data_IF_425996655765
#
_entry.id   IF_425996655765
#
_cell.length_a   1.000
_cell.length_b   1.000
_cell.length_c   1.000
_cell.angle_alpha   90.00
_cell.angle_beta   90.00
_cell.angle_gamma   90.00
#
_symmetry.space_group_name_H-M   'P 1'
#
loop_
_entity.id
_entity.type
_entity.pdbx_description
1 polymer ?
#
# COMPACT_ATOMS: atom_id res chain seq x y z
N UNK A 1 22.86 -1.38 51.96
CA UNK A 1 22.87 -0.59 53.21
C UNK A 1 21.35 -0.42 52.89
N UNK A 2 20.57 -0.70 53.86
CA UNK A 2 19.26 -0.63 54.49
C UNK A 2 19.35 0.69 54.97
N UNK A 3 19.04 1.39 54.54
CA UNK A 3 19.34 3.13 54.83
C UNK A 3 18.46 3.60 56.05
N UNK A 4 18.86 3.99 57.20
CA UNK A 4 18.31 4.17 58.44
C UNK A 4 16.70 4.31 58.56
N UNK A 5 16.19 4.72 57.36
CA UNK A 5 14.83 4.67 57.55
C UNK A 5 13.58 3.47 57.38
N UNK A 6 14.90 2.33 57.27
CA UNK A 6 13.66 0.83 57.20
C UNK A 6 14.21 0.43 58.97
N UNK A 7 15.22 0.93 59.14
CA UNK A 7 15.09 0.26 60.54
C UNK A 7 13.73 0.95 61.52
N UNK A 8 13.61 2.04 61.07
CA UNK A 8 12.62 2.86 62.18
C UNK A 8 11.24 2.13 61.22
N UNK A 9 10.71 1.59 60.33
CA UNK A 9 9.71 0.86 60.08
C UNK A 9 9.46 -0.29 60.60
N UNK A 10 10.34 -0.88 60.88
CA UNK A 10 10.66 -2.31 62.11
C UNK A 10 10.22 -2.04 63.19
N UNK A 11 10.75 -1.09 63.53
CA UNK A 11 10.45 -0.49 65.25
C UNK A 11 8.90 -0.26 65.90
N UNK A 12 8.14 0.61 64.61
CA UNK A 12 7.02 1.09 64.74
C UNK A 12 6.30 0.02 64.23
N UNK A 13 6.50 -0.99 63.52
CA UNK A 13 5.49 -1.82 63.33
C UNK A 13 5.73 -3.02 64.48
N UNK A 14 6.65 -3.14 65.20
CA UNK A 14 7.04 -3.93 66.53
C UNK A 14 6.33 -3.28 67.55
N UNK A 15 5.86 -1.82 67.77
CA UNK A 15 5.17 -0.85 68.75
C UNK A 15 3.73 -0.69 68.19
N UNK A 16 3.48 -0.46 66.91
CA UNK A 16 1.83 -0.84 66.76
C UNK A 16 1.35 -2.06 66.90
N UNK A 17 2.20 -2.92 66.95
CA UNK A 17 1.56 -4.84 67.20
C UNK A 17 1.52 -4.56 68.74
N UNK A 18 2.62 -4.14 69.72
CA UNK A 18 2.07 -3.80 70.80
C UNK A 18 0.73 -2.99 71.59
N UNK A 19 1.08 -1.89 70.74
CA UNK A 19 -0.54 -0.48 70.67
C UNK A 19 -1.91 -1.35 70.41
N UNK A 20 -1.13 -2.18 69.13
CA UNK A 20 -3.13 -2.52 68.92
C UNK A 20 -3.48 -3.44 69.86
N UNK A 21 -5.59 -3.23 69.80
CA UNK A 21 -6.27 -3.32 70.75
C UNK A 21 -6.40 -4.98 70.44
N UNK A 22 -6.20 -5.79 71.78
CA UNK A 22 -6.68 -6.98 71.19
C UNK A 22 -7.62 -7.77 70.79
N UNK A 23 -8.61 -7.32 70.02
CA UNK A 23 -9.92 -7.71 69.30
C UNK A 23 -8.74 -7.38 67.81
N UNK A 24 -8.14 -6.68 67.40
CA UNK A 24 -7.55 -6.58 66.20
C UNK A 24 -6.35 -7.69 65.60
N UNK A 25 -5.42 -8.18 66.39
CA UNK A 25 -4.78 -9.18 66.76
C UNK A 25 -5.91 -10.37 66.34
N UNK A 26 -6.65 -10.55 67.43
CA UNK A 26 -7.79 -12.06 66.71
C UNK A 26 -8.22 -12.08 66.05
N UNK A 27 -8.51 -10.49 65.06
CA UNK A 27 -9.17 -10.82 63.72
C UNK A 27 -7.89 -11.23 62.81
N UNK A 28 -6.56 -10.16 62.61
CA UNK A 28 -5.78 -11.06 61.93
C UNK A 28 -5.25 -12.18 61.63
N UNK A 29 -5.55 -12.78 63.07
CA UNK A 29 -5.37 -13.76 62.94
C UNK A 29 -5.98 -15.08 62.61
N UNK A 30 -7.03 -14.68 62.81
CA UNK A 30 -8.67 -15.49 61.81
C UNK A 30 -8.15 -15.54 60.00
N UNK A 31 -7.56 -14.32 59.80
CA UNK A 31 -7.41 -14.00 58.41
C UNK A 31 -6.54 -14.60 58.40
N UNK A 32 -5.06 -14.79 58.94
CA UNK A 32 -3.92 -15.63 58.20
C UNK A 32 -4.28 -16.61 58.37
N UNK A 33 -5.17 -17.60 59.03
CA UNK A 33 -5.84 -18.90 59.36
C UNK A 33 -6.40 -19.28 58.34
N UNK A 34 -7.18 -18.51 57.56
CA UNK A 34 -8.16 -18.41 56.42
C UNK A 34 -7.41 -18.58 55.37
N UNK A 35 -6.21 -17.02 55.11
CA UNK A 35 -5.69 -17.40 53.97
C UNK A 35 -4.71 -18.81 53.68
N UNK A 36 -4.15 -19.08 55.07
CA UNK A 36 -3.38 -20.55 55.35
C UNK A 36 -4.53 -21.65 54.73
N UNK A 37 -5.56 -21.57 54.97
CA UNK A 37 -6.86 -22.58 54.52
C UNK A 37 -6.94 -22.53 53.09
N UNK A 38 -6.88 -21.16 52.53
CA UNK A 38 -7.37 -21.15 50.76
C UNK A 38 -5.90 -21.36 50.13
N UNK A 39 -4.88 -21.38 50.60
CA UNK A 39 -3.48 -21.72 49.76
C UNK A 39 -3.80 -23.13 50.16
N UNK A 40 -4.14 -24.10 51.10
CA UNK A 40 -3.66 -25.45 50.95
C UNK A 40 -5.30 -26.16 50.75
N UNK A 41 -6.92 -24.95 50.44
CA UNK A 41 -7.71 -25.92 49.69
C UNK A 41 -7.57 -26.04 48.20
N UNK A 42 -7.43 -27.13 48.11
CA UNK A 42 -7.63 -27.81 46.72
C UNK A 42 -8.86 -27.48 46.05
N UNK A 43 -8.90 -26.13 46.22
CA UNK A 43 -10.95 -25.89 45.57
C UNK A 43 -11.58 -26.44 44.38
N UNK A 44 -10.17 -26.89 43.52
CA UNK A 44 -10.78 -27.86 42.57
C UNK A 44 -9.85 -28.91 42.45
N UNK A 45 -10.39 -30.10 42.95
CA UNK A 45 -10.19 -31.37 41.87
C UNK A 45 -10.61 -30.98 41.13
N UNK A 46 -9.67 -31.24 39.73
CA UNK A 46 -10.16 -31.27 38.67
C UNK A 46 -10.87 -32.76 38.06
N UNK A 47 -12.00 -32.94 37.89
CA UNK A 47 -12.51 -34.06 37.90
C UNK A 47 -11.38 -35.00 36.77
N UNK A 48 -11.47 -36.20 37.41
CA UNK A 48 -10.55 -37.00 36.94
C UNK A 48 -10.59 -37.01 35.57
N UNK A 49 -10.07 -36.76 34.46
CA UNK A 49 -10.02 -36.46 33.34
C UNK A 49 -9.93 -38.71 32.91
N UNK A 50 -11.18 -38.50 32.73
CA UNK A 50 -10.97 -40.36 31.82
C UNK A 50 -10.60 -39.77 30.76
N UNK A 51 -9.03 -40.37 30.66
CA UNK A 51 -8.63 -39.77 29.20
C UNK A 51 -9.35 -41.10 28.47
N UNK A 52 -9.57 -40.72 27.26
CA UNK A 52 -10.21 -41.02 26.00
C UNK A 52 -9.42 -42.27 25.75
N UNK A 53 -9.96 -43.36 25.38
CA UNK A 53 -9.19 -44.60 24.89
C UNK A 53 -8.85 -44.12 23.36
N UNK A 54 -8.25 -44.79 22.97
CA UNK A 54 -7.53 -45.09 21.79
C UNK A 54 -8.83 -44.84 20.40
N UNK A 55 -9.82 -45.84 20.75
CA UNK A 55 -11.03 -46.14 20.38
C UNK A 55 -11.80 -45.07 19.92
N UNK A 56 -12.11 -43.98 21.45
CA UNK A 56 -12.95 -43.08 21.44
C UNK A 56 -12.14 -41.78 20.89
N UNK A 57 -11.17 -41.75 21.22
CA UNK A 57 -10.07 -40.71 20.08
C UNK A 57 -10.39 -40.71 18.46
N UNK A 58 -10.12 -42.20 18.06
CA UNK A 58 -10.38 -42.63 16.82
C UNK A 58 -11.78 -42.10 16.39
N UNK A 59 -12.95 -42.58 16.79
CA UNK A 59 -14.01 -41.86 17.12
C UNK A 59 -14.85 -40.66 16.92
N UNK A 60 -14.43 -39.90 17.88
CA UNK A 60 -13.71 -38.43 17.83
C UNK A 60 -13.87 -37.61 16.68
N UNK A 61 -12.54 -38.66 16.23
CA UNK A 61 -11.34 -38.24 14.99
C UNK A 61 -12.57 -37.92 13.54
N UNK A 62 -13.22 -39.35 13.31
CA UNK A 62 -13.70 -39.70 11.93
C UNK A 62 -15.22 -39.03 12.63
N UNK A 63 -15.90 -38.33 13.58
CA UNK A 63 -17.01 -37.47 14.03
C UNK A 63 -16.51 -35.71 13.27
N UNK A 64 -15.18 -35.97 13.56
CA UNK A 64 -14.93 -34.34 13.76
C UNK A 64 -15.36 -33.82 12.21
N UNK A 65 -15.81 -33.18 11.98
CA UNK A 65 -16.23 -32.07 10.92
C UNK A 65 -15.82 -30.90 10.88
N UNK A 66 -14.89 -30.46 10.22
CA UNK A 66 -14.81 -29.09 10.09
C UNK A 66 -15.25 -28.36 9.99
N UNK A 67 -15.79 -26.93 10.71
CA UNK A 67 -16.25 -25.99 10.20
C UNK A 67 -15.78 -25.39 9.03
N UNK A 68 -16.66 -24.91 7.91
CA UNK A 68 -16.43 -24.30 6.50
C UNK A 68 -15.18 -23.40 6.83
N UNK A 69 -13.81 -23.14 6.38
CA UNK A 69 -13.09 -21.79 6.73
C UNK A 69 -13.75 -20.85 6.17
N UNK A 70 -14.74 -20.49 4.91
CA UNK A 70 -15.38 -19.55 4.57
C UNK A 70 -16.71 -20.26 3.68
N UNK A 71 -17.92 -19.39 4.20
CA UNK A 71 -19.36 -19.41 3.55
C UNK A 71 -19.41 -20.19 1.94
N UNK A 72 -20.27 -20.60 1.57
CA UNK A 72 -20.59 -21.22 0.19
C UNK A 72 -20.78 -20.28 -1.09
N UNK A 73 -19.65 -19.81 -1.73
CA UNK A 73 -19.87 -18.72 -2.49
C UNK A 73 -21.09 -18.73 -3.85
N UNK A 74 -21.62 -18.03 -4.18
CA UNK A 74 -23.12 -18.42 -5.38
C UNK A 74 -21.95 -18.63 -6.51
N UNK A 75 -22.29 -19.21 -7.47
CA UNK A 75 -20.82 -19.12 -8.37
C UNK A 75 -21.42 -18.00 -9.62
N UNK A 76 -22.28 -17.00 -10.08
CA UNK A 76 -22.45 -16.26 -10.51
C UNK A 76 -21.27 -14.83 -9.45
N UNK A 77 -21.05 -15.46 -7.93
CA UNK A 77 -20.23 -14.28 -7.66
C UNK A 77 -19.19 -13.36 -8.71
N UNK A 78 -18.90 -12.29 -8.31
CA UNK A 78 -17.89 -11.81 -8.93
C UNK A 78 -16.88 -12.43 -9.33
N UNK A 79 -16.20 -12.43 -7.52
CA UNK A 79 -14.72 -12.83 -7.64
C UNK A 79 -14.57 -14.34 -8.47
N UNK A 80 -15.53 -15.19 -8.63
CA UNK A 80 -15.55 -16.53 -9.33
C UNK A 80 -15.69 -16.10 -10.94
N UNK A 81 -16.20 -14.93 -11.52
CA UNK A 81 -16.62 -14.61 -12.84
C UNK A 81 -15.88 -12.93 -13.07
N UNK A 82 -14.32 -13.29 -13.55
CA UNK A 82 -13.39 -12.23 -13.91
C UNK A 82 -13.47 -12.47 -15.44
N UNK A 83 -12.86 -11.10 -15.74
CA UNK A 83 -12.71 -10.57 -17.10
C UNK A 83 -11.14 -11.10 -17.48
N UNK A 84 -11.21 -12.01 -18.67
CA UNK A 84 -9.93 -12.62 -19.55
C UNK A 84 -9.60 -11.78 -20.26
N UNK A 85 -8.42 -11.42 -20.41
CA UNK A 85 -7.49 -10.44 -21.95
C UNK A 85 -7.17 -11.68 -22.50
N UNK A 86 -6.77 -11.41 -23.77
CA UNK A 86 -6.31 -12.01 -24.77
C UNK A 86 -5.32 -11.49 -25.18
N UNK A 87 -4.16 -11.84 -25.33
CA UNK A 87 -2.95 -10.69 -26.06
C UNK A 87 -2.65 -9.57 -25.02
N UNK A 88 -1.75 -8.89 -25.54
CA UNK A 88 -1.21 -7.45 -25.10
C UNK A 88 -2.22 -6.45 -24.94
N UNK A 89 -2.35 -6.03 -23.44
CA UNK A 89 -3.34 -5.47 -23.05
C UNK A 89 -2.34 -3.68 -23.71
N UNK A 90 -3.05 -3.03 -24.95
CA UNK A 90 -2.32 -1.81 -25.53
C UNK A 90 -3.97 -1.10 -25.24
N UNK A 91 -3.67 0.21 -26.15
CA UNK A 91 -4.98 0.98 -26.12
C UNK A 91 -6.34 -0.09 -26.52
N UNK A 92 -5.78 -0.87 -27.65
CA UNK A 92 -6.85 -1.90 -27.69
C UNK A 92 -6.63 -3.24 -27.16
N UNK A 93 -7.29 -3.84 -26.90
CA UNK A 93 -7.45 -5.19 -26.29
C UNK A 93 -8.55 -5.86 -26.33
N UNK A 94 -8.60 -7.33 -26.12
CA UNK A 94 -9.41 -8.38 -25.89
C UNK A 94 -9.78 -9.19 -25.12
N UNK A 95 -10.73 -8.35 -24.33
CA UNK A 95 -11.70 -9.12 -23.11
C UNK A 95 -13.14 -9.91 -23.47
N UNK A 96 -12.78 -11.22 -22.77
CA UNK A 96 -13.70 -12.36 -23.10
C UNK A 96 -14.21 -12.70 -24.64
N UNK A 97 -12.92 -12.55 -25.56
CA UNK A 97 -13.00 -12.72 -26.70
C UNK A 97 -13.57 -11.48 -27.50
N UNK A 98 -14.12 -10.53 -26.56
CA UNK A 98 -14.37 -9.20 -27.30
C UNK A 98 -13.28 -7.87 -27.29
N UNK A 99 -13.21 -7.68 -28.80
CA UNK A 99 -11.98 -6.48 -28.55
C UNK A 99 -12.89 -5.11 -28.19
N UNK A 100 -11.70 -4.21 -27.79
CA UNK A 100 -12.11 -3.25 -26.46
C UNK A 100 -11.40 -2.01 -26.68
N UNK A 101 -11.95 -0.95 -26.53
CA UNK A 101 -10.88 -0.27 -26.37
C UNK A 101 -10.18 -0.11 -24.78
N UNK A 102 -9.51 0.11 -24.46
CA UNK A 102 -8.53 0.12 -23.60
C UNK A 102 -8.65 0.93 -22.40
N UNK A 103 -9.77 0.95 -21.37
CA UNK A 103 -9.17 2.49 -20.01
C UNK A 103 -9.43 1.44 -19.00
N UNK A 104 -8.62 0.54 -19.02
CA UNK A 104 -8.76 -0.45 -17.30
C UNK A 104 -7.28 -0.64 -17.11
N UNK A 105 -5.76 -0.72 -17.91
CA UNK A 105 -4.99 -1.08 -17.64
C UNK A 105 -4.01 0.30 -17.14
N UNK A 106 -2.84 0.04 -16.54
CA UNK A 106 -1.78 1.09 -16.07
C UNK A 106 -0.81 1.42 -16.83
N UNK A 107 -0.83 0.48 -18.29
CA UNK A 107 0.44 1.42 -19.10
C UNK A 107 0.10 2.49 -19.86
N UNK A 108 0.63 3.77 -19.52
CA UNK A 108 0.19 5.13 -19.17
C UNK A 108 1.14 4.99 -20.38
N UNK A 109 2.05 4.56 -20.60
CA UNK A 109 3.43 5.12 -21.59
C UNK A 109 3.22 3.99 -23.27
N UNK A 110 1.63 3.37 -23.15
CA UNK A 110 2.03 2.53 -24.27
C UNK A 110 3.25 1.12 -24.03
N UNK A 111 3.92 1.09 -23.19
CA UNK A 111 5.65 0.56 -23.71
C UNK A 111 5.20 -0.97 -23.67
N UNK A 112 4.26 -1.66 -23.45
CA UNK A 112 4.10 -3.05 -23.49
C UNK A 112 3.73 -3.72 -24.26
N UNK A 113 3.64 -3.51 -25.58
CA UNK A 113 3.34 -3.73 -26.99
C UNK A 113 4.35 -3.26 -27.58
N UNK A 114 5.90 -2.44 -26.91
CA UNK A 114 6.54 -1.60 -28.21
C UNK A 114 7.28 -2.58 -28.40
N UNK A 115 8.25 -2.69 -29.87
CA UNK A 115 8.74 -3.77 -30.78
C UNK A 115 10.11 -3.67 -30.03
N UNK A 116 10.53 -2.38 -29.45
CA UNK A 116 11.86 -2.16 -29.13
C UNK A 116 11.76 -3.21 -27.51
N UNK A 117 11.18 -3.02 -26.57
CA UNK A 117 11.02 -3.33 -25.34
C UNK A 117 10.77 -4.98 -25.18
N UNK A 118 9.74 -5.44 -26.40
CA UNK A 118 9.75 -6.65 -26.34
C UNK A 118 11.11 -7.16 -27.19
N UNK A 119 12.18 -6.79 -27.78
CA UNK A 119 13.14 -7.30 -28.26
C UNK A 119 14.06 -7.18 -27.49
N UNK A 120 14.16 -6.72 -26.37
CA UNK A 120 15.39 -6.32 -25.47
C UNK A 120 14.98 -7.61 -24.68
N UNK A 121 13.75 -7.88 -23.95
CA UNK A 121 13.39 -8.84 -23.73
C UNK A 121 13.50 -10.54 -23.92
N UNK A 122 13.06 -10.41 -25.39
CA UNK A 122 13.59 -11.79 -26.38
C UNK A 122 14.72 -12.10 -26.17
N UNK A 123 15.89 -10.58 -26.13
CA UNK A 123 17.26 -11.12 -26.12
C UNK A 123 17.54 -11.25 -24.82
N UNK A 124 17.01 -10.83 -23.55
CA UNK A 124 17.23 -11.16 -22.05
C UNK A 124 17.30 -12.43 -22.15
N UNK A 125 15.89 -13.29 -22.94
CA UNK A 125 15.42 -14.54 -22.71
C UNK A 125 16.21 -15.51 -23.04
N UNK A 126 16.87 -14.89 -24.64
CA UNK A 126 17.86 -16.16 -25.00
C UNK A 126 19.47 -16.12 -24.34
N UNK A 127 19.46 -14.82 -23.69
CA UNK A 127 20.90 -14.95 -22.83
C UNK A 127 21.24 -15.53 -21.92
N UNK A 128 19.53 -15.01 -20.43
CA UNK A 128 19.78 -15.80 -19.27
C UNK A 128 18.60 -16.53 -18.86
N UNK A 129 17.49 -16.87 -20.30
CA UNK A 129 16.71 -17.51 -19.46
C UNK A 129 15.45 -17.20 -18.76
N UNK A 130 14.43 -18.09 -17.75
CA UNK A 130 12.97 -17.51 -17.89
C UNK A 130 13.33 -16.54 -16.57
N UNK A 131 14.12 -16.94 -16.02
CA UNK A 131 14.00 -16.36 -14.32
C UNK A 131 15.13 -16.68 -13.95
N UNK A 132 15.45 -16.40 -12.19
CA UNK A 132 16.82 -16.45 -11.65
C UNK A 132 17.09 -17.32 -10.54
N UNK A 133 15.86 -18.26 -10.20
CA UNK A 133 15.52 -19.46 -9.37
C UNK A 133 15.53 -19.18 -8.20
N UNK A 134 16.28 -17.35 -7.57
CA UNK A 134 16.92 -17.54 -6.36
C UNK A 134 16.91 -15.66 -5.60
N UNK A 135 16.62 -15.67 -4.48
CA UNK A 135 16.47 -13.82 -4.09
C UNK A 135 18.20 -13.30 -4.56
N UNK A 136 17.96 -12.19 -4.09
CA UNK A 136 19.23 -11.05 -4.92
C UNK A 136 20.20 -11.33 -3.71
N UNK A 137 19.92 -12.04 -2.43
CA UNK A 137 21.47 -11.71 -1.38
C UNK A 137 21.90 -13.12 -1.85
N UNK A 138 21.62 -13.83 -2.37
CA UNK A 138 22.54 -15.28 -2.86
C UNK A 138 22.51 -15.61 -4.26
N UNK A 139 21.94 -16.49 -5.19
CA UNK A 139 22.24 -16.91 -6.31
C UNK A 139 21.63 -15.88 -6.81
N UNK A 140 20.29 -14.96 -7.14
CA UNK A 140 19.90 -14.42 -7.75
C UNK A 140 20.12 -12.62 -8.65
N UNK A 141 21.04 -12.67 -7.96
CA UNK A 141 22.06 -11.17 -8.81
C UNK A 141 22.28 -11.53 -10.21
N UNK A 142 22.27 -10.77 -11.22
CA UNK A 142 22.35 -10.77 -12.62
C UNK A 142 23.04 -9.36 -12.91
N UNK A 143 23.72 -9.55 -13.71
CA UNK A 143 24.40 -8.08 -14.57
C UNK A 143 22.91 -7.15 -14.85
N UNK A 144 22.17 -7.59 -15.46
CA UNK A 144 20.97 -6.72 -15.98
C UNK A 144 20.48 -6.64 -14.72
N UNK A 145 20.53 -7.01 -13.67
CA UNK A 145 19.75 -6.25 -12.60
C UNK A 145 20.61 -5.28 -11.99
N UNK A 146 22.14 -5.05 -12.24
CA UNK A 146 22.66 -4.03 -11.60
C UNK A 146 22.54 -2.69 -12.60
N UNK A 147 22.23 -3.66 -13.84
CA UNK A 147 22.12 -2.11 -14.99
C UNK A 147 21.07 -1.33 -14.76
N UNK A 148 20.10 -1.97 -14.44
CA UNK A 148 18.84 -1.41 -13.89
C UNK A 148 18.79 -0.76 -13.20
N UNK A 149 19.54 -1.20 -11.59
CA UNK A 149 19.63 -0.32 -10.80
C UNK A 149 20.08 0.92 -10.54
N UNK A 150 21.59 1.13 -11.69
CA UNK A 150 22.24 2.09 -12.12
C UNK A 150 21.39 2.82 -13.51
N UNK A 151 20.47 2.91 -14.20
CA UNK A 151 19.40 3.20 -14.58
C UNK A 151 18.60 4.24 -14.26
N UNK A 152 17.97 3.75 -13.31
CA UNK A 152 17.14 3.70 -12.54
C UNK A 152 17.72 4.89 -11.69
N UNK A 153 18.64 4.99 -10.84
CA UNK A 153 19.33 5.95 -9.94
C UNK A 153 19.52 6.99 -11.08
N UNK A 154 20.01 7.07 -12.13
CA UNK A 154 20.63 8.27 -13.39
C UNK A 154 19.43 8.46 -13.63
N UNK A 155 18.08 8.45 -13.81
CA UNK A 155 17.25 8.52 -14.71
C UNK A 155 16.42 9.28 -13.62
N UNK A 156 16.15 8.89 -12.39
CA UNK A 156 15.65 9.62 -10.83
C UNK A 156 16.56 10.84 -10.65
N UNK A 157 17.77 10.78 -10.87
CA UNK A 157 19.18 11.49 -10.40
C UNK A 157 19.56 11.37 -8.54
N UNK A 158 19.92 10.29 -8.41
CA UNK A 158 19.39 9.84 -6.61
C UNK A 158 21.02 9.20 -6.69
N UNK A 159 21.44 8.61 -5.89
CA UNK A 159 22.99 8.13 -5.50
C UNK A 159 22.54 6.42 -6.34
N UNK A 160 21.49 5.90 -5.79
CA UNK A 160 21.09 4.51 -5.77
C UNK A 160 19.42 3.88 -6.11
N UNK A 161 19.23 3.03 -6.39
CA UNK A 161 18.23 2.57 -6.29
C UNK A 161 18.33 0.74 -6.08
N UNK A 162 17.49 0.51 -5.41
CA UNK A 162 17.47 -1.25 -5.38
C UNK A 162 15.77 -1.72 -5.59
N UNK A 163 16.32 -2.66 -6.66
CA UNK A 163 14.81 -3.50 -7.60
C UNK A 163 13.99 -4.40 -6.78
N UNK A 164 13.02 -4.69 -6.56
CA UNK A 164 12.02 -5.77 -5.75
C UNK A 164 11.53 -6.06 -7.31
N UNK A 165 11.00 -7.73 -6.88
CA UNK A 165 10.37 -8.51 -8.11
C UNK A 165 8.88 -8.52 -8.19
N UNK A 166 8.50 -7.38 -7.18
CA UNK A 166 6.73 -7.42 -7.03
C UNK A 166 6.57 -6.00 -6.64
N UNK A 167 6.16 -5.45 -7.25
CA UNK A 167 5.72 -4.18 -6.64
C UNK A 167 4.80 -3.32 -5.52
N UNK A 168 3.79 -3.95 -5.37
CA UNK A 168 2.97 -4.06 -3.72
C UNK A 168 4.04 -4.80 -2.78
N UNK A 169 4.90 -5.49 -2.83
CA UNK A 169 5.83 -6.04 -2.20
C UNK A 169 7.26 -4.85 -1.96
N UNK A 170 7.35 -3.53 -2.61
CA UNK A 170 8.12 -2.86 -2.83
C UNK A 170 8.15 -1.67 -1.30
N UNK A 171 6.86 -0.85 -1.57
CA UNK A 171 6.66 -0.09 0.10
C UNK A 171 6.51 -0.63 1.17
N UNK A 172 5.71 -1.82 0.81
CA UNK A 172 5.05 -2.99 2.33
C UNK A 172 6.51 -3.69 2.36
N UNK A 173 7.59 -3.63 2.31
CA UNK A 173 8.55 -4.00 2.47
C UNK A 173 9.97 -2.79 2.71
N UNK A 174 9.76 -1.80 2.29
CA UNK A 174 10.14 -0.54 2.58
C UNK A 174 10.05 -0.23 4.14
N UNK A 175 8.82 -0.02 4.16
CA UNK A 175 8.20 0.96 5.29
C UNK A 175 8.83 -0.04 6.62
N UNK A 176 8.20 -1.16 6.86
CA UNK A 176 9.31 -1.98 7.66
C UNK A 176 11.03 -2.14 8.30
N UNK A 177 11.16 -1.80 6.70
CA UNK A 177 12.75 -1.92 7.16
C UNK A 177 13.54 -0.79 8.09
N UNK A 178 12.66 0.79 8.13
CA UNK A 178 13.23 2.17 8.71
C UNK A 178 12.47 1.50 9.79
N UNK A 179 10.99 2.15 9.76
CA UNK A 179 10.02 2.03 10.96
C UNK A 179 9.77 0.52 11.78
N UNK A 180 9.48 1.09 13.14
CA UNK A 180 9.60 -0.42 14.28
C UNK A 180 8.75 -0.17 15.27
N UNK A 181 8.52 -1.11 16.27
CA UNK A 181 7.96 -0.73 16.65
C UNK A 181 8.44 0.61 17.87
N UNK A 182 7.88 1.12 18.22
CA UNK A 182 8.05 2.73 19.17
C UNK A 182 8.70 3.91 18.25
N UNK A 183 8.56 3.20 16.97
CA UNK A 183 8.16 4.48 15.54
C UNK A 183 6.94 5.23 15.67
N UNK A 184 7.32 6.57 15.37
CA UNK A 184 5.54 6.91 14.71
C UNK A 184 5.25 7.10 13.29
N UNK A 185 4.58 7.31 12.66
CA UNK A 185 4.18 7.20 10.80
C UNK A 185 3.12 8.14 11.13
N UNK A 186 2.94 8.80 10.52
CA UNK A 186 2.06 10.14 9.98
C UNK A 186 1.87 9.18 8.72
N UNK A 187 -0.05 9.31 8.30
CA UNK A 187 -0.44 8.61 6.98
C UNK A 187 -1.01 9.28 6.83
N UNK A 188 -1.10 9.85 5.04
CA UNK A 188 -2.88 9.87 4.68
C UNK A 188 -3.43 8.91 4.33
N UNK A 189 -4.83 9.07 4.95
CA UNK A 189 -5.80 8.66 4.86
C UNK A 189 -5.95 7.58 3.33
N UNK A 190 -5.99 8.19 2.69
CA UNK A 190 -6.45 7.91 1.09
C UNK A 190 -5.01 7.12 0.69
N UNK A 191 -4.23 6.58 1.57
CA UNK A 191 -2.63 5.64 1.19
C UNK A 191 -3.44 4.44 0.66
N UNK A 192 -2.62 3.90 -0.65
CA UNK A 192 -2.98 3.03 -1.16
C UNK A 192 -2.63 1.45 -0.45
N UNK A 193 -2.83 0.35 -0.50
CA UNK A 193 -3.07 -0.86 0.53
C UNK A 193 -1.88 -1.07 0.54
N UNK A 194 -0.90 -1.13 -0.61
CA UNK A 194 0.55 -1.50 0.00
C UNK A 194 1.03 -0.86 1.35
N UNK A 195 0.94 0.34 1.13
CA UNK A 195 1.79 1.25 2.03
C UNK A 195 0.73 0.78 3.84
N UNK A 196 -0.61 0.57 3.63
CA UNK A 196 -1.50 -0.44 4.88
C UNK A 196 -0.78 -1.80 5.06
N UNK A 197 -0.52 -1.96 4.07
CA UNK A 197 0.39 -3.22 4.97
C UNK A 197 1.42 -3.19 5.14
N UNK A 198 2.94 -2.53 5.07
CA UNK A 198 3.87 -1.72 5.44
C UNK A 198 3.59 -1.75 6.51
N UNK A 199 2.84 -0.64 7.10
CA UNK A 199 2.61 0.02 8.30
C UNK A 199 2.09 -1.03 9.26
N UNK A 200 1.25 -2.19 8.69
CA UNK A 200 0.98 -3.40 9.68
C UNK A 200 2.24 -4.27 9.91
N UNK A 201 3.06 -4.71 9.20
CA UNK A 201 4.19 -5.31 9.42
C UNK A 201 5.39 -4.32 10.17
N UNK A 202 5.65 -3.06 10.50
CA UNK A 202 5.97 -2.24 10.97
C UNK A 202 6.07 -2.02 12.79
N UNK A 203 4.79 -2.58 12.63
CA UNK A 203 4.00 -2.50 14.51
C UNK A 203 4.29 -1.16 15.03
N UNK A 204 4.27 -0.01 14.19
CA UNK A 204 4.82 1.50 14.63
C UNK A 204 3.66 2.03 14.97
N UNK A 205 3.86 3.37 15.90
CA UNK A 205 2.81 3.94 15.80
C UNK A 205 1.58 4.68 14.77
N UNK A 206 0.49 4.56 14.81
CA UNK A 206 0.13 4.72 13.28
C UNK A 206 -0.93 6.30 13.85
N UNK A 207 -0.42 7.19 13.36
CA UNK A 207 -1.51 8.35 13.13
C UNK A 207 -2.04 9.02 11.85
N UNK A 208 -3.12 8.66 11.94
CA UNK A 208 -4.05 9.28 10.18
C UNK A 208 -4.29 10.44 10.43
N UNK A 209 -3.73 11.11 9.12
CA UNK A 209 -4.45 12.62 8.50
C UNK A 209 -5.35 12.47 7.24
N UNK A 210 -5.98 13.74 7.78
CA UNK A 210 -7.08 13.65 6.58
C UNK A 210 -6.33 14.09 5.05
N UNK A 211 -6.91 13.23 4.14
CA UNK A 211 -6.40 13.06 2.41
C UNK A 211 -6.16 14.50 2.20
N UNK A 212 -4.74 14.54 1.92
CA UNK A 212 -4.23 16.30 1.39
C UNK A 212 -4.61 17.19 2.27
N UNK A 213 -4.70 17.43 3.79
CA UNK A 213 -4.99 17.95 4.63
C UNK A 213 -3.66 18.08 5.89
N UNK A 214 -3.01 19.53 5.29
CA UNK A 214 -1.29 19.64 5.85
C UNK A 214 -1.70 20.65 7.03
N UNK A 215 -3.11 20.85 7.18
CA UNK A 215 -3.56 21.43 9.06
C UNK A 215 -3.87 20.57 9.67
N UNK A 216 -4.55 19.34 9.59
CA UNK A 216 -4.31 18.14 9.87
C UNK A 216 -3.42 17.33 10.65
N UNK A 217 -2.81 16.79 9.20
CA UNK A 217 -0.96 16.85 9.65
C UNK A 217 -0.42 17.62 10.73
N UNK A 218 -0.53 19.21 10.81
CA UNK A 218 0.52 19.74 11.37
C UNK A 218 0.05 19.51 12.88
N UNK A 219 -1.63 19.75 13.01
CA UNK A 219 -2.22 19.16 14.40
C UNK A 219 -1.52 18.19 14.87
N UNK A 220 -1.05 17.14 14.02
CA UNK A 220 -0.94 16.07 14.97
C UNK A 220 0.67 15.88 15.15
N UNK A 221 1.06 16.46 14.18
CA UNK A 221 2.90 16.77 14.46
C UNK A 221 2.89 17.56 15.91
N UNK A 222 1.89 18.71 15.99
CA UNK A 222 2.12 19.46 17.36
C UNK A 222 1.61 18.87 18.75
N UNK A 223 0.90 17.22 18.05
CA UNK A 223 0.54 16.95 19.51
C UNK A 223 1.27 15.96 20.02
N UNK A 224 2.09 15.29 19.06
CA UNK A 224 3.32 14.32 18.87
C UNK A 224 4.58 15.13 19.79
N UNK A 225 4.63 16.48 19.80
CA UNK A 225 5.57 17.47 19.82
C UNK A 225 5.38 17.42 21.81
N UNK A 226 4.30 17.25 21.50
CA UNK A 226 4.03 17.78 23.51
C UNK A 226 4.17 16.64 24.04
N UNK A 227 3.46 15.36 23.01
CA UNK A 227 4.05 14.14 23.78
C UNK A 227 5.24 13.94 24.15
N UNK A 228 6.18 14.26 22.90
CA UNK A 228 7.46 14.10 23.16
C UNK A 228 8.41 14.89 24.83
N UNK A 229 7.80 15.72 24.98
CA UNK A 229 8.09 16.85 26.22
C UNK A 229 8.02 16.01 27.72
N UNK A 230 6.56 15.33 27.49
CA UNK A 230 6.75 14.37 28.36
C UNK A 230 7.32 12.97 29.25
N UNK A 231 8.56 12.75 27.60
CA UNK A 231 9.28 11.56 27.96
C UNK A 231 10.50 12.14 26.98
N UNK A 232 11.47 13.08 27.34
CA UNK A 232 12.73 12.87 26.45
C UNK A 232 13.37 12.05 26.14
N UNK A 233 13.62 11.06 26.84
CA UNK A 233 14.63 10.33 27.09
C UNK A 233 14.03 9.17 25.95
N UNK A 234 12.74 8.92 25.71
CA UNK A 234 11.80 8.30 24.48
C UNK A 234 11.87 9.05 23.31
N UNK A 235 11.58 9.74 23.28
CA UNK A 235 11.36 11.09 22.39
C UNK A 235 12.81 10.82 21.79
N UNK A 236 13.86 10.80 22.09
CA UNK A 236 15.01 11.15 21.21
C UNK A 236 15.59 10.06 20.53
N UNK A 237 15.22 8.53 20.81
CA UNK A 237 15.40 7.40 20.03
C UNK A 237 14.13 7.35 19.69
N UNK A 238 12.50 7.68 19.28
CA UNK A 238 11.58 7.77 18.78
C UNK A 238 11.82 7.97 16.85
N UNK A 239 11.74 7.52 16.05
CA UNK A 239 11.68 8.19 14.61
C UNK A 239 10.54 8.48 14.32
N UNK A 240 10.25 9.29 13.40
CA UNK A 240 9.14 10.02 12.81
C UNK A 240 8.89 9.90 11.23
N UNK A 241 8.48 9.09 10.71
CA UNK A 241 7.73 9.37 9.16
C UNK A 241 6.67 9.88 9.04
N UNK A 242 6.73 10.74 7.49
CA UNK A 242 5.20 10.84 7.01
C UNK A 242 5.37 9.81 5.85
N UNK A 243 4.16 9.41 5.38
CA UNK A 243 4.19 8.27 4.14
C UNK A 243 3.11 9.21 3.44
N UNK A 244 3.20 9.37 2.46
CA UNK A 244 2.06 9.76 1.26
C UNK A 244 2.65 9.09 -0.04
N UNK A 245 1.50 9.32 -0.87
CA UNK A 245 1.35 8.75 -1.99
C UNK A 245 1.83 10.48 -3.24
N UNK A 246 2.55 10.48 -4.32
CA UNK A 246 3.01 11.11 -5.36
C UNK A 246 1.74 11.77 -5.75
N UNK A 247 1.24 10.42 -6.83
CA UNK A 247 -0.43 10.78 -6.89
C UNK A 247 -1.25 9.42 -6.20
N UNK A 248 -2.30 9.94 -6.08
CA UNK A 248 -3.01 8.67 -5.28
C UNK A 248 -3.59 8.03 -6.08
N UNK A 249 -3.44 6.70 -6.34
CA UNK A 249 -4.45 5.37 -6.69
C UNK A 249 -5.87 5.47 -6.10
N UNK A 250 -6.25 5.92 -5.15
CA UNK A 250 -7.81 5.99 -4.77
C UNK A 250 -8.46 7.13 -4.68
N UNK A 251 -7.89 8.58 -5.04
CA UNK A 251 -8.57 9.26 -5.28
C UNK A 251 -7.92 10.27 -6.49
N UNK A 252 -7.04 9.73 -7.23
CA UNK A 252 -6.14 10.54 -8.41
C UNK A 252 -5.96 11.96 -8.01
N UNK A 253 -5.71 12.15 -7.02
CA UNK A 253 -5.06 13.64 -6.50
C UNK A 253 -3.66 13.54 -6.10
N UNK A 254 -3.01 15.00 -6.08
CA UNK A 254 -1.38 14.69 -6.01
C UNK A 254 -1.06 15.27 -4.49
N UNK A 255 -0.29 14.98 -4.01
CA UNK A 255 0.08 15.55 -2.73
C UNK A 255 0.77 16.70 -2.80
N UNK A 256 0.05 17.64 -1.72
CA UNK A 256 0.85 19.05 -1.46
C UNK A 256 2.33 18.59 -1.12
N UNK A 257 3.17 18.56 -2.08
CA UNK A 257 4.69 18.05 -1.44
C UNK A 257 5.50 19.23 -0.49
N UNK A 258 5.61 20.92 -1.41
CA UNK A 258 6.07 22.10 -0.83
C UNK A 258 5.40 22.10 0.63
N UNK A 259 3.87 21.91 0.78
CA UNK A 259 3.77 22.19 2.38
C UNK A 259 4.65 20.43 3.27
N UNK A 260 4.57 19.63 2.82
CA UNK A 260 5.15 18.31 3.25
C UNK A 260 6.70 18.71 3.24
N UNK A 261 7.46 19.05 3.01
CA UNK A 261 8.48 19.66 3.32
C UNK A 261 8.23 20.47 3.91
N UNK A 262 8.17 21.93 4.23
CA UNK A 262 7.88 22.40 4.71
C UNK A 262 8.34 21.86 6.58
N UNK A 263 6.75 20.96 6.11
CA UNK A 263 6.42 20.28 7.84
C UNK A 263 7.45 19.55 8.39
N UNK A 264 8.21 18.59 7.18
CA UNK A 264 9.49 17.37 7.56
C UNK A 264 10.44 18.23 8.54
N UNK A 265 10.88 19.72 7.55
CA UNK A 265 11.73 20.75 8.50
C UNK A 265 11.49 21.00 9.69
N UNK A 266 10.14 21.56 9.47
CA UNK A 266 9.94 21.84 11.09
C UNK A 266 10.16 21.12 12.38
N UNK A 267 8.94 19.87 11.97
CA UNK A 267 9.07 18.86 13.05
C UNK A 267 10.10 17.55 12.99
N UNK A 268 11.27 17.88 12.10
CA UNK A 268 12.08 16.54 11.86
C UNK A 268 11.94 15.33 11.69
N UNK A 269 10.91 15.47 10.83
CA UNK A 269 10.07 14.12 10.57
C UNK A 269 11.00 13.65 8.92
N UNK A 270 10.86 12.24 8.42
CA UNK A 270 11.12 12.04 7.30
C UNK A 270 9.97 11.68 6.84
N UNK A 271 10.01 11.89 5.12
CA UNK A 271 8.89 11.47 4.03
C UNK A 271 9.51 10.18 3.67
N UNK A 272 8.86 9.38 3.56
CA UNK A 272 8.47 7.98 2.40
C UNK A 272 7.26 8.30 1.23
N UNK A 273 7.93 8.36 0.35
CA UNK A 273 6.97 8.98 -1.03
C UNK A 273 6.60 8.03 -1.23
N UNK A 274 5.57 7.12 -1.93
CA UNK A 274 5.24 6.61 -3.10
C UNK A 274 4.68 6.95 -4.56
N UNK A 275 5.61 6.73 -5.89
CA UNK A 275 5.75 7.57 -6.58
C UNK A 275 5.12 6.90 -8.02
N UNK A 276 4.19 5.54 -7.56
CA UNK A 276 3.93 4.36 -8.80
C UNK A 276 2.82 4.85 -10.07
N UNK A 277 2.49 5.52 -9.69
CA UNK A 277 1.46 6.33 -10.41
C UNK A 277 1.68 7.84 -10.83
N UNK A 278 2.70 8.21 -10.32
CA UNK A 278 3.55 9.94 -10.57
C UNK A 278 4.88 9.21 -11.49
N UNK A 279 5.41 8.72 -11.11
CA UNK A 279 6.55 7.85 -11.86
C UNK A 279 6.14 7.58 -13.48
N UNK A 280 6.75 8.54 -14.42
CA UNK A 280 6.53 8.45 -15.91
C UNK A 280 5.39 9.54 -16.29
N UNK A 281 4.77 9.87 -15.44
CA UNK A 281 3.73 10.89 -15.38
C UNK A 281 3.90 12.24 -15.26
N UNK A 282 4.23 12.29 -13.84
CA UNK A 282 4.36 13.95 -13.52
C UNK A 282 5.83 14.00 -13.70
N UNK A 283 6.06 15.76 -14.26
CA UNK A 283 7.41 16.67 -14.37
C UNK A 283 8.23 16.43 -15.79
N UNK A 284 8.70 17.30 -16.42
CA UNK A 284 8.91 17.53 -17.47
C UNK A 284 9.57 16.07 -18.25
N UNK A 285 9.76 15.51 -17.26
CA UNK A 285 11.10 14.38 -17.98
C UNK A 285 10.48 13.17 -16.83
N UNK A 286 9.32 12.75 -16.57
CA UNK A 286 8.43 12.13 -16.18
C UNK A 286 9.01 11.57 -14.63
N UNK A 287 9.75 12.53 -13.89
CA UNK A 287 10.49 11.61 -13.29
C UNK A 287 9.93 12.00 -11.59
N UNK A 288 8.05 12.46 -11.54
CA UNK A 288 7.42 11.91 -10.15
C UNK A 288 7.04 13.22 -9.62
N UNK A 289 6.43 13.27 -8.65
CA UNK A 289 6.06 14.83 -7.92
C UNK A 289 7.30 15.64 -7.66
N UNK A 290 8.61 15.28 -7.04
CA UNK A 290 9.82 15.98 -6.80
C UNK A 290 10.04 16.95 -8.04
N UNK A 291 9.67 16.35 -9.43
CA UNK A 291 10.22 17.52 -10.56
C UNK A 291 8.96 18.16 -10.98
N UNK A 292 7.81 17.78 -10.68
CA UNK A 292 6.26 18.96 -10.94
C UNK A 292 6.72 19.85 -9.96
N UNK A 293 7.02 20.11 -9.22
CA UNK A 293 6.89 20.59 -7.85
C UNK A 293 8.28 21.80 -7.72
N UNK A 294 9.42 21.31 -8.71
CA UNK A 294 10.75 21.76 -8.35
C UNK A 294 11.35 21.32 -7.32
N UNK A 295 10.96 21.00 -6.69
CA UNK A 295 11.21 20.46 -5.24
C UNK A 295 13.06 19.32 -5.51
N UNK A 296 13.79 19.65 -4.50
CA UNK A 296 15.09 18.99 -4.94
C UNK A 296 14.90 17.45 -4.25
N UNK A 297 15.10 16.21 -5.13
CA UNK A 297 14.71 14.81 -4.82
C UNK A 297 15.56 14.56 -2.93
N UNK A 298 16.74 15.07 -2.88
CA UNK A 298 17.39 14.81 -1.64
C UNK A 298 16.50 15.65 -0.81
N UNK A 299 15.22 15.96 -0.73
CA UNK A 299 14.52 16.47 0.45
C UNK A 299 13.30 15.18 0.65
N UNK A 300 13.18 14.46 -0.14
CA UNK A 300 12.81 13.30 0.38
C UNK A 300 13.42 11.99 0.43
N UNK A 301 12.73 11.43 2.33
CA UNK A 301 13.97 9.93 2.68
C UNK A 301 13.78 8.93 2.03
N UNK A 302 12.82 8.55 1.32
CA UNK A 302 12.95 7.29 0.86
C UNK A 302 12.00 7.92 -1.03
N UNK A 303 12.23 7.04 -1.47
CA UNK A 303 11.26 7.33 -2.92
C UNK A 303 10.96 5.67 -2.91
N UNK A 304 9.83 5.38 -3.71
CA UNK A 304 9.50 3.79 -4.03
C UNK A 304 8.56 3.97 -5.37
N UNK A 305 8.60 3.13 -6.49
CA UNK A 305 7.79 3.36 -6.85
C UNK A 305 7.48 2.16 -8.33
N UNK A 306 6.65 1.61 -8.31
CA UNK A 306 6.07 0.32 -9.37
C UNK A 306 6.99 0.55 -10.90
N UNK A 307 7.43 -1.15 -11.29
CA UNK A 307 7.44 -0.61 -12.36
C UNK A 307 6.54 -1.29 -13.70
N UNK A 308 5.42 -1.69 -12.22
CA UNK A 308 4.19 -1.98 -13.55
C UNK A 308 3.60 -1.67 -14.25
N UNK A 309 3.44 -0.05 -14.10
CA UNK A 309 3.00 0.86 -14.71
C UNK A 309 3.46 1.73 -16.07
N UNK A 310 4.22 2.37 -15.58
CA UNK A 310 4.96 3.56 -16.91
C UNK A 310 6.04 2.52 -17.34
N UNK A 311 6.64 1.58 -16.92
CA UNK A 311 8.06 0.98 -17.45
C UNK A 311 7.45 -0.34 -18.02
N UNK A 312 6.00 -0.61 -17.79
CA UNK A 312 5.73 -1.66 -18.86
C UNK A 312 6.33 -3.24 -18.23
N UNK A 313 6.24 -3.05 -16.92
CA UNK A 313 8.06 -4.30 -16.71
C UNK A 313 6.37 -4.69 -15.58
N UNK A 314 7.40 -5.89 -14.69
CA UNK A 314 7.12 -6.32 -13.31
C UNK A 314 7.84 -5.82 -12.38
N UNK A 315 7.30 -5.41 -11.04
CA UNK A 315 8.01 -5.45 -9.50
C UNK A 315 8.17 -3.79 -9.48
N UNK A 316 9.14 -3.76 -8.45
CA UNK A 316 9.48 -1.70 -8.00
C UNK A 316 10.74 -1.71 -7.97
N UNK A 317 10.91 -0.58 -7.23
CA UNK A 317 11.88 0.04 -7.05
C UNK A 317 12.46 1.09 -5.69
N UNK A 318 12.75 1.05 -5.09
CA UNK A 318 13.56 2.05 -4.52
C UNK A 318 14.55 2.84 -4.43
N UNK A 319 14.66 4.36 -4.69
CA UNK A 319 15.58 5.24 -4.84
C UNK A 319 16.38 6.12 -3.75
N UNK A 320 16.75 6.79 -3.86
CA UNK A 320 17.72 7.60 -2.82
C UNK A 320 19.24 7.62 -2.31
N UNK A 321 19.28 7.53 -1.18
CA UNK A 321 20.37 8.10 -0.76
C UNK A 321 21.35 5.94 -0.74
N UNK A 322 22.27 6.20 -0.79
CA UNK A 322 22.76 4.94 -0.85
C UNK A 322 22.64 4.11 0.43
N UNK A 323 23.14 5.08 1.84
CA UNK A 323 22.69 4.16 3.31
C UNK A 323 21.40 3.73 3.53
N UNK A 324 20.23 4.42 2.49
CA UNK A 324 19.10 4.88 2.65
C UNK A 324 18.93 2.68 1.70
N UNK A 325 19.37 2.87 0.17
CA UNK A 325 19.56 1.60 -0.09
C UNK A 325 19.80 0.38 0.36
N UNK A 326 20.93 0.31 1.07
CA UNK A 326 21.82 -0.24 1.74
C UNK A 326 20.81 -0.89 2.64
N UNK A 327 20.23 -0.43 3.52
CA UNK A 327 19.57 -1.11 4.81
C UNK A 327 18.99 -2.21 3.97
N UNK A 328 17.80 -1.58 3.14
CA UNK A 328 16.91 -2.49 2.56
C UNK A 328 17.27 -3.93 1.64
N UNK A 329 18.54 -3.45 1.82
CA UNK A 329 19.44 -5.15 0.94
C UNK A 329 19.39 -6.06 1.92
N UNK A 330 19.46 -5.64 3.50
CA UNK A 330 19.73 -6.81 4.07
C UNK A 330 18.46 -6.73 4.96
N UNK A 331 17.11 -6.03 5.08
CA UNK A 331 16.35 -5.82 6.02
C UNK A 331 14.87 -6.08 5.29
N UNK A 332 14.92 -5.41 4.10
CA UNK A 332 13.89 -5.58 2.88
C UNK A 332 13.33 -6.86 2.71
N UNK A 333 11.81 -7.37 3.41
CA UNK A 333 12.08 -9.19 3.19
C UNK A 333 11.00 -9.34 2.59
N UNK A 334 10.94 -8.45 1.47
CA UNK A 334 10.35 -8.82 -0.21
C UNK A 334 11.62 -8.92 -1.10
N UNK A 335 12.73 -8.04 -0.64
CA UNK A 335 14.15 -8.35 -1.18
C UNK A 335 15.20 -9.75 -1.07
N UNK A 336 14.86 -9.64 0.69
CA UNK A 336 15.55 -10.46 1.07
C UNK A 336 15.10 -12.20 0.70
N UNK A 337 13.79 -12.20 0.72
CA UNK A 337 13.42 -13.57 0.86
C UNK A 337 12.24 -14.02 -0.72
N UNK A 338 12.08 -13.35 -1.27
CA UNK A 338 11.57 -13.28 -2.95
C UNK A 338 12.63 -13.52 -4.01
N UNK A 339 12.12 -14.64 -4.45
CA UNK A 339 13.26 -14.99 -6.21
C UNK A 339 13.18 -13.60 -6.26
N UNK A 340 14.62 -13.30 -7.26
CA UNK A 340 14.60 -11.77 -7.64
C UNK A 340 13.59 -11.77 -9.37
N UNK A 341 13.18 -10.45 -9.45
CA UNK A 341 12.75 -10.31 -11.05
C UNK A 341 13.39 -10.89 -12.22
N UNK A 342 12.79 -11.41 -12.98
CA UNK A 342 13.29 -11.80 -13.98
C UNK A 342 14.05 -11.33 -15.11
N UNK A 343 15.39 -11.97 -15.27
CA UNK A 343 16.34 -10.95 -16.37
C UNK A 343 15.68 -10.19 -17.42
N UNK A 344 14.93 -11.15 -18.08
CA UNK A 344 13.82 -10.49 -19.27
C UNK A 344 12.95 -9.15 -18.79
N UNK A 345 12.20 -9.12 -18.02
CA UNK A 345 11.64 -7.95 -16.99
C UNK A 345 12.31 -6.69 -16.64
N UNK A 346 13.69 -7.16 -16.27
CA UNK A 346 15.15 -6.05 -16.14
C UNK A 346 15.29 -5.15 -17.42
N UNK A 347 15.45 -6.02 -18.22
CA UNK A 347 15.56 -5.59 -19.88
C UNK A 347 15.18 -4.65 -20.63
N UNK A 348 13.26 -5.03 -20.05
CA UNK A 348 12.45 -4.37 -20.87
C UNK A 348 12.34 -3.50 -19.91
N UNK A 349 12.36 -3.05 -18.58
CA UNK A 349 12.59 -1.99 -18.23
C UNK A 349 13.25 -0.78 -17.89
N UNK A 350 14.65 -1.65 -18.73
CA UNK A 350 15.65 -0.71 -19.00
C UNK A 350 15.46 -0.07 -20.34
N UNK A 351 14.78 -1.07 -21.37
CA UNK A 351 14.70 -0.27 -22.61
C UNK A 351 13.33 0.42 -22.23
N UNK A 352 12.50 0.41 -21.56
CA UNK A 352 11.46 2.05 -21.87
C UNK A 352 12.33 2.78 -20.94
N UNK A 353 12.94 2.53 -20.12
CA UNK A 353 13.73 4.49 -19.62
C UNK A 353 14.28 5.22 -21.00
N UNK A 354 15.00 3.89 -22.07
CA UNK A 354 15.69 4.83 -23.36
C UNK A 354 14.91 5.04 -23.61
N UNK A 355 13.35 4.39 -24.42
CA UNK A 355 12.51 5.05 -24.69
C UNK A 355 12.05 6.46 -24.08
N UNK A 356 12.16 6.54 -23.09
CA UNK A 356 11.33 7.67 -22.03
C UNK A 356 12.32 8.75 -22.36
N UNK A 357 13.63 8.51 -21.88
CA UNK A 357 14.96 9.63 -22.17
C UNK A 357 15.09 10.06 -23.75
N UNK A 358 15.01 9.37 -24.67
CA UNK A 358 15.24 9.38 -25.73
C UNK A 358 13.35 10.25 -26.42
N UNK A 359 12.78 10.09 -25.39
CA UNK A 359 11.53 10.56 -26.28
C UNK A 359 10.74 11.86 -25.32
N UNK A 360 11.02 12.56 -24.32
CA UNK A 360 10.32 13.47 -23.40
C UNK A 360 9.21 13.96 -24.08
N UNK A 361 8.69 13.70 -24.91
CA UNK A 361 7.64 14.29 -25.55
C UNK A 361 6.54 13.62 -25.23
N UNK A 362 6.93 12.29 -24.79
CA UNK A 362 5.77 11.28 -24.18
C UNK A 362 5.03 11.45 -23.14
N UNK A 363 5.63 12.08 -22.50
CA UNK A 363 4.98 12.86 -21.08
C UNK A 363 3.83 13.94 -21.07
N UNK A 364 3.61 14.90 -22.08
CA UNK A 364 3.14 15.91 -22.98
C UNK A 364 1.95 15.20 -22.76
N UNK A 365 2.48 14.43 -24.21
CA UNK A 365 0.69 13.43 -24.99
C UNK A 365 0.20 13.15 -24.21
N UNK A 366 0.78 12.37 -22.93
CA UNK A 366 -0.31 11.69 -21.92
C UNK A 366 -0.54 12.66 -21.03
N UNK A 367 -0.26 13.56 -20.12
CA UNK A 367 -0.71 14.94 -19.82
C UNK A 367 -2.11 15.76 -20.66
N UNK A 368 -1.75 15.71 -22.18
CA UNK A 368 -2.67 16.44 -23.06
C UNK A 368 -4.22 15.11 -22.83
N UNK A 369 -3.76 14.15 -23.18
CA UNK A 369 -4.59 13.15 -23.01
C UNK A 369 -5.38 12.48 -22.26
N UNK A 370 -5.02 13.00 -20.78
CA UNK A 370 -5.38 12.96 -19.24
C UNK A 370 -6.36 14.33 -19.43
N UNK A 371 -5.90 15.54 -19.78
CA UNK A 371 -6.51 16.44 -19.67
C UNK A 371 -8.03 16.72 -20.36
N UNK A 372 -7.88 15.93 -22.12
CA UNK A 372 -8.86 15.66 -23.06
C UNK A 372 -9.85 15.28 -21.91
N UNK A 373 -9.91 14.24 -21.57
CA UNK A 373 -10.82 12.91 -21.24
C UNK A 373 -11.30 12.86 -19.95
N UNK A 374 -10.83 13.62 -18.96
CA UNK A 374 -11.03 13.93 -17.55
C UNK A 374 -12.12 15.66 -17.82
N UNK A 375 -11.81 16.41 -19.13
CA UNK A 375 -13.02 17.21 -19.46
C UNK A 375 -14.08 17.34 -19.84
N UNK A 376 -13.72 15.51 -20.82
CA UNK A 376 -14.76 14.99 -21.86
C UNK A 376 -16.11 14.59 -20.74
N UNK A 377 -15.44 13.69 -19.62
CA UNK A 377 -15.89 12.99 -18.65
C UNK A 377 -16.63 13.90 -17.53
N UNK A 378 -16.47 15.44 -17.72
CA UNK A 378 -17.19 16.58 -16.66
C UNK A 378 -18.84 16.20 -17.16
N UNK A 379 -19.69 16.79 -16.18
CA UNK A 379 -21.29 16.52 -16.39
C UNK A 379 -21.88 15.89 -16.64
N UNK A 380 -21.58 14.28 -16.54
CA UNK A 380 -22.07 13.43 -16.66
C UNK A 380 -23.05 13.07 -15.46
N UNK A 381 -24.30 13.39 -16.18
CA UNK A 381 -25.38 13.09 -14.98
C UNK A 381 -25.35 11.92 -13.32
N UNK A 382 -25.41 12.12 -12.95
CA UNK A 382 -25.30 11.04 -11.85
C UNK A 382 -24.01 10.49 -11.17
N UNK A 383 -22.95 10.89 -12.02
CA UNK A 383 -21.32 10.55 -11.78
C UNK A 383 -20.97 11.88 -11.81
N UNK A 384 -19.74 11.96 -10.97
CA UNK A 384 -18.71 12.86 -10.32
C UNK A 384 -17.41 12.12 -10.63
N UNK A 385 -16.39 13.36 -11.50
CA UNK A 385 -15.14 12.56 -11.78
C UNK A 385 -14.32 13.24 -10.65
N UNK A 386 -13.03 12.41 -9.64
CA UNK A 386 -12.82 12.45 -8.94
C UNK A 386 -10.88 12.45 -9.31
N UNK A 387 -10.21 13.07 -9.17
CA UNK A 387 -9.35 12.83 -9.20
C UNK A 387 -8.96 14.30 -10.29
N UNK A 388 -7.33 14.47 -10.61
CA UNK A 388 -6.75 15.65 -11.08
C UNK A 388 -6.50 15.35 -12.81
N UNK A 389 -6.94 16.56 -13.26
CA UNK A 389 -6.51 16.76 -14.67
C UNK A 389 -5.46 15.72 -15.19
N UNK A 390 -4.53 15.80 -14.34
CA UNK A 390 -2.83 15.43 -14.57
C UNK A 390 -2.79 13.90 -14.72
N UNK A 391 -3.78 13.62 -14.13
CA UNK A 391 -3.46 12.14 -13.32
C UNK A 391 -4.02 11.08 -14.41
N UNK A 392 -3.46 10.05 -14.82
CA UNK A 392 -3.36 9.17 -16.47
C UNK A 392 -4.56 8.37 -14.99
N UNK A 393 -4.80 8.13 -14.24
CA UNK A 393 -5.50 6.96 -13.37
C UNK A 393 -6.62 8.04 -12.64
N UNK A 394 -7.99 7.93 -12.69
CA UNK A 394 -8.88 8.60 -11.84
C UNK A 394 -10.07 8.17 -11.99
N UNK A 395 -11.30 8.25 -10.97
CA UNK A 395 -12.47 7.84 -11.04
C UNK A 395 -13.28 8.48 -11.39
N UNK A 396 -14.47 8.02 -12.11
CA UNK A 396 -15.47 8.10 -11.84
C UNK A 396 -16.76 7.55 -10.53
N UNK A 397 -17.06 8.06 -9.56
CA UNK A 397 -18.09 7.63 -8.67
C UNK A 397 -19.33 8.36 -8.73
N UNK A 398 -20.69 7.61 -7.89
CA UNK A 398 -21.74 8.08 -8.21
C UNK A 398 -22.11 9.83 -7.36
N UNK A 399 -22.59 10.52 -8.19
CA UNK A 399 -22.56 12.09 -7.20
C UNK A 399 -23.20 11.87 -5.94
N UNK A 400 -23.84 11.15 -5.88
CA UNK A 400 -25.30 10.51 -5.16
C UNK A 400 -24.90 9.11 -4.22
N UNK A 401 -24.39 8.81 -3.19
CA UNK A 401 -24.76 7.35 -2.85
C UNK A 401 -25.85 6.73 -2.58
N UNK A 402 -26.09 5.69 -2.84
CA UNK A 402 -27.69 5.33 -2.86
C UNK A 402 -27.74 4.88 -1.04
N UNK A 403 -26.86 5.22 -0.14
CA UNK A 403 -26.90 4.60 1.10
C UNK A 403 -25.95 3.16 1.44
N UNK A 404 -25.97 2.62 0.13
CA UNK A 404 -25.36 1.01 0.49
C UNK A 404 -24.08 0.77 -0.61
N UNK A 405 -22.97 0.60 -0.03
CA UNK A 405 -21.82 0.84 -0.65
C UNK A 405 -22.30 -1.01 -1.63
N UNK A 406 -22.75 -1.92 -1.37
CA UNK A 406 -23.58 -3.09 -2.28
C UNK A 406 -24.02 -2.61 -3.51
N UNK A 407 -24.97 -1.53 -3.41
CA UNK A 407 -25.94 -0.71 -4.77
C UNK A 407 -24.99 -0.07 -5.47
N UNK A 408 -24.48 0.75 -4.94
CA UNK A 408 -23.46 1.54 -5.49
C UNK A 408 -22.43 0.50 -6.63
N UNK A 409 -22.03 -0.47 -5.35
CA UNK A 409 -21.00 -1.16 -6.67
C UNK A 409 -21.35 -1.64 -7.51
N UNK A 410 -23.12 -2.24 -7.47
CA UNK A 410 -24.05 -2.79 -8.29
C UNK A 410 -24.32 -1.62 -9.64
N UNK A 411 -24.58 -0.68 -9.55
CA UNK A 411 -24.87 0.51 -10.47
C UNK A 411 -23.80 0.85 -10.94
N UNK A 412 -22.44 0.83 -10.47
CA UNK A 412 -21.29 1.12 -11.03
C UNK A 412 -20.82 0.24 -12.05
N UNK A 413 -21.03 -1.31 -11.49
CA UNK A 413 -20.73 -2.55 -12.36
C UNK A 413 -21.68 -2.48 -13.75
N UNK A 414 -22.84 -2.61 -13.55
CA UNK A 414 -23.75 -2.49 -14.53
C UNK A 414 -23.11 -1.38 -15.80
N UNK A 415 -22.52 0.23 -15.59
CA UNK A 415 -22.39 0.81 -16.24
C UNK A 415 -21.21 0.15 -16.89
N UNK A 416 -20.00 -0.11 -16.33
CA UNK A 416 -19.42 -1.15 -16.74
C UNK A 416 -19.49 -2.38 -17.62
N UNK A 417 -20.17 -3.09 -17.35
CA UNK A 417 -20.75 -3.86 -18.06
C UNK A 417 -21.15 -3.50 -19.79
N UNK A 418 -22.14 -2.29 -19.51
CA UNK A 418 -22.62 -1.76 -21.01
C UNK A 418 -21.40 -1.29 -21.30
N UNK A 419 -20.86 -0.50 -20.85
CA UNK A 419 -19.72 -0.15 -21.84
C UNK A 419 -18.95 -0.85 -22.26
N UNK A 420 -18.33 -2.26 -22.19
CA UNK A 420 -17.87 -3.31 -22.25
C UNK A 420 -18.69 -3.56 -23.49
N UNK A 421 -19.88 -4.04 -23.59
CA UNK A 421 -20.98 -4.35 -24.58
C UNK A 421 -20.78 -3.46 -25.73
N UNK A 422 -20.64 -1.89 -25.42
CA UNK A 422 -20.24 -0.98 -26.79
C UNK A 422 -18.52 -0.74 -27.01
N UNK A 423 -17.77 -2.02 -26.70
CA UNK A 423 -16.40 -1.67 -26.82
C UNK A 423 -15.79 -1.02 -26.12
N UNK A 424 -16.04 -0.54 -24.59
CA UNK A 424 -15.23 0.50 -23.99
C UNK A 424 -14.79 -0.57 -22.67
N UNK A 425 -13.53 -0.80 -22.70
CA UNK A 425 -12.98 -1.35 -21.43
C UNK A 425 -12.97 -0.96 -20.53
N UNK A 426 -13.63 -0.84 -19.27
CA UNK A 426 -13.21 -0.21 -17.85
C UNK A 426 -13.11 -1.16 -16.79
N UNK A 427 -12.53 -0.96 -15.55
CA UNK A 427 -12.97 -1.76 -14.22
C UNK A 427 -13.14 -1.20 -13.24
N UNK A 428 -13.93 -1.41 -12.33
CA UNK A 428 -13.92 -0.82 -10.85
C UNK A 428 -12.81 -0.92 -10.43
N UNK A 429 -12.38 -0.15 -9.09
CA UNK A 429 -12.17 0.09 -8.63
C UNK A 429 -11.94 -0.94 -7.09
N UNK A 430 -11.27 -1.82 -7.20
CA UNK A 430 -11.25 -3.55 -6.44
C UNK A 430 -10.51 -3.22 -5.12
N UNK A 431 -10.91 -3.48 -3.93
CA UNK A 431 -10.82 -3.21 -2.10
C UNK A 431 -11.11 -4.34 -1.61
N UNK A 432 -10.13 -4.60 -0.38
CA UNK A 432 -10.75 -5.87 0.38
C UNK A 432 -11.12 -4.63 1.43
N UNK A 433 -12.32 -5.04 1.55
CA UNK A 433 -13.38 -4.09 2.24
C UNK A 433 -13.72 -4.52 4.13
N UNK A 434 -12.76 -5.62 4.35
CA UNK A 434 -12.61 -6.43 5.51
C UNK A 434 -11.30 -5.90 6.24
N UNK A 435 -10.07 -5.79 5.17
CA UNK A 435 -8.65 -5.66 5.29
C UNK A 435 -8.14 -4.01 5.47
N UNK A 436 -8.84 -3.24 4.14
CA UNK A 436 -8.98 -1.83 4.30
C UNK A 436 -9.04 -0.83 5.48
N UNK A 437 -8.21 -0.31 6.17
CA UNK A 437 -7.94 0.50 6.87
C UNK A 437 -8.88 1.65 6.88
N UNK A 438 -8.71 2.15 5.64
CA UNK A 438 -9.71 3.71 5.05
C UNK A 438 -10.13 2.83 3.79
N UNK A 439 -11.21 2.74 3.72
CA UNK A 439 -12.09 2.23 2.55
C UNK A 439 -12.27 3.48 1.39
N UNK A 440 -11.91 3.55 0.16
CA UNK A 440 -12.35 4.72 -0.25
C UNK A 440 -13.66 4.09 -1.19
N UNK A 441 -14.84 5.47 -1.52
CA UNK A 441 -16.09 4.96 -1.97
C UNK A 441 -15.92 4.30 -3.35
N UNK A 442 -16.60 3.59 -3.83
CA UNK A 442 -16.82 2.75 -5.27
C UNK A 442 -16.77 3.69 -6.19
N UNK A 443 -15.78 2.96 -7.50
CA UNK A 443 -15.71 3.95 -8.37
C UNK A 443 -15.21 3.09 -9.61
N UNK A 444 -15.90 3.77 -10.75
CA UNK A 444 -15.02 3.17 -11.91
C UNK A 444 -13.51 4.09 -12.00
N UNK A 445 -12.93 3.32 -12.48
CA UNK A 445 -11.41 3.45 -12.47
C UNK A 445 -11.05 3.55 -13.89
N UNK A 446 -10.86 5.06 -14.77
CA UNK A 446 -10.81 5.35 -16.02
C UNK A 446 -8.91 5.84 -16.08
N UNK A 447 -8.50 5.13 -16.78
CA UNK A 447 -7.36 4.52 -17.10
C UNK A 447 -6.88 5.24 -18.63
N UNK A 448 -5.60 6.34 -18.72
CA UNK A 448 -5.67 6.42 -19.75
C UNK A 448 -3.89 6.93 -20.27
N UNK A 449 -4.07 6.04 -21.72
CA UNK A 449 -2.56 5.77 -22.27
C UNK A 449 -2.01 6.59 -23.45
N UNK A 450 -0.97 6.84 -23.34
CA UNK A 450 -0.91 7.72 -25.16
C UNK A 450 -0.83 7.16 -26.37
N UNK A 451 -1.21 6.00 -26.29
CA UNK A 451 -2.04 5.23 -27.64
C UNK A 451 -3.21 5.73 -27.68
N UNK A 452 -3.59 5.64 -26.78
CA UNK A 452 -5.38 6.03 -27.23
C UNK A 452 -5.86 7.01 -28.46
N UNK A 453 -5.98 7.29 -29.07
CA UNK A 453 -6.54 8.32 -30.50
C UNK A 453 -7.60 9.11 -29.75
N UNK A 454 -7.29 10.94 -30.17
CA UNK A 454 -8.71 11.31 -29.93
C UNK A 454 -9.57 11.14 -29.89
N UNK A 455 -10.33 10.54 -30.97
CA UNK A 455 -11.46 9.74 -31.61
C UNK A 455 -11.91 8.73 -30.67
N UNK A 456 -10.93 7.88 -29.82
CA UNK A 456 -11.10 7.04 -29.18
C UNK A 456 -11.55 7.74 -27.62
N UNK A 457 -10.65 8.52 -27.29
CA UNK A 457 -11.24 9.18 -26.23
C UNK A 457 -12.66 9.66 -26.00
N UNK A 458 -12.80 10.33 -27.52
CA UNK A 458 -14.45 10.76 -27.54
C UNK A 458 -15.65 10.10 -27.58
N UNK A 459 -15.50 8.87 -27.73
CA UNK A 459 -16.08 8.03 -28.09
C UNK A 459 -15.86 7.02 -27.07
N UNK A 460 -15.30 6.90 -25.91
CA UNK A 460 -15.24 6.51 -24.93
C UNK A 460 -16.20 7.52 -23.89
N UNK A 461 -15.86 8.88 -23.79
CA UNK A 461 -16.65 9.87 -23.50
C UNK A 461 -18.11 9.69 -23.53
N UNK A 462 -18.78 9.66 -24.52
CA UNK A 462 -20.16 9.78 -25.15
C UNK A 462 -20.65 8.43 -24.63
N UNK A 463 -20.11 7.31 -25.11
CA UNK A 463 -20.41 5.90 -24.57
C UNK A 463 -20.61 5.95 -23.22
N UNK A 464 -19.76 6.28 -22.56
CA UNK A 464 -19.93 6.34 -21.14
C UNK A 464 -21.01 7.27 -20.02
N UNK A 465 -21.18 8.27 -21.03
CA UNK A 465 -22.09 9.45 -20.93
C UNK A 465 -23.33 8.92 -20.44
N UNK A 466 -23.83 8.58 -21.98
CA UNK A 466 -25.33 7.77 -22.07
C UNK A 466 -25.65 6.25 -21.92
N UNK A 467 -24.59 5.58 -21.38
CA UNK A 467 -24.60 4.25 -20.30
C UNK A 467 -24.92 4.67 -19.14
N UNK A 468 -24.73 5.87 -18.66
CA UNK A 468 -24.49 6.36 -16.87
C UNK A 468 -25.93 7.11 -16.82
N UNK A 469 -26.12 7.91 -18.08
CA UNK A 469 -27.64 8.22 -18.38
C UNK A 469 -29.25 7.19 -18.01
N UNK A 470 -28.41 5.91 -18.83
CA UNK A 470 -29.54 4.92 -18.95
C UNK A 470 -29.60 3.86 -17.88
N UNK A 471 -28.51 3.95 -17.07
CA UNK A 471 -28.74 3.58 -15.89
C UNK A 471 -29.04 4.34 -14.56
N UNK A 472 -28.76 5.49 -14.18
CA UNK A 472 -28.78 6.14 -13.60
C UNK A 472 -30.52 7.10 -13.10
N UNK A 473 -30.86 6.99 -14.80
CA UNK A 473 -32.20 7.63 -14.61
C UNK A 473 -33.50 7.00 -15.73
#
# INVERSE_FOLDING_TARGET
MATATEQWVLVEMVQALYEAPAYHLILEGILILWIIRLLFSKTYKLQERSDLTVKEKEELIEEWQPEPLVPPVPKDHPALNYNIVSGPPSHKTVVNGKECINFASFNFLGLLDNPRVKAAALASLKKYGVGTCGPRGFYGTFDVHLDLEDRLAKFMKTEEAIIYSYGFATIASAIPAYSKRGDIVFVDRAACFAIQKGLQASRSDIKLFKHNDMADLERLLKEQEIEDQKNPRKARVTRRFIVVEGLYMNTGTICPLPELVKLKYKYKARIFLEESLSFGVLGEHGRGVTEHYGINIDDIDLISANMENALASIGGFCCGRSFVIDHQRLSGQGYCFSASLPPLLAAAAIEALNIMEENPGIFAVLKEKCGQIHKALQGISGLKVVGESLSPAFHLQLEESTGSREQDVRLLQEIVDQCMNRSIALTQARYLEKEEKCLPPPSIRVVVTVEQTEEELERAASTIKEVAQAVLL
#
